data_IF_998607682361
#
_entry.id   IF_998607682361
#
_cell.length_a   1.000
_cell.length_b   1.000
_cell.length_c   1.000
_cell.angle_alpha   90.00
_cell.angle_beta   90.00
_cell.angle_gamma   90.00
#
_symmetry.space_group_name_H-M   'P 1'
#
loop_
_entity.id
_entity.type
_entity.pdbx_description
1 polymer ?
#
# COMPACT_ATOMS: atom_id res chain seq x y z
N UNK A 1 58.22 -40.26 -7.99
CA UNK A 1 57.54 -39.54 -8.75
C UNK A 1 56.11 -39.17 -7.49
N UNK A 2 56.19 -37.95 -7.26
CA UNK A 2 55.54 -37.46 -6.57
C UNK A 2 54.74 -36.45 -7.39
N UNK A 3 53.27 -36.17 -7.04
CA UNK A 3 52.13 -35.73 -8.02
C UNK A 3 52.10 -34.55 -6.94
N UNK A 4 52.63 -33.39 -7.83
CA UNK A 4 52.07 -31.98 -7.18
C UNK A 4 50.73 -31.64 -7.33
N UNK A 5 49.91 -31.66 -6.33
CA UNK A 5 48.61 -31.07 -5.82
C UNK A 5 49.02 -29.67 -6.45
N UNK A 6 48.08 -29.29 -7.67
CA UNK A 6 47.35 -28.37 -7.78
C UNK A 6 46.38 -27.89 -6.91
N UNK A 7 46.95 -26.86 -6.10
CA UNK A 7 46.07 -26.21 -4.92
C UNK A 7 45.63 -24.96 -6.24
N UNK A 8 44.31 -25.17 -6.28
CA UNK A 8 43.70 -24.19 -6.45
C UNK A 8 43.91 -22.45 -6.01
N UNK A 9 44.47 -21.55 -6.65
CA UNK A 9 45.11 -20.49 -6.40
C UNK A 9 43.99 -19.91 -6.38
N UNK A 10 43.64 -19.14 -5.45
CA UNK A 10 42.36 -18.38 -4.46
C UNK A 10 42.67 -17.27 -4.79
N UNK A 11 43.24 -16.70 -5.70
CA UNK A 11 43.84 -15.03 -5.63
C UNK A 11 43.09 -14.85 -7.25
N UNK A 12 42.60 -15.38 -8.00
CA UNK A 12 41.93 -15.44 -9.31
C UNK A 12 40.55 -14.02 -8.66
N UNK A 13 39.77 -14.58 -8.10
CA UNK A 13 38.87 -13.29 -7.86
C UNK A 13 39.35 -12.43 -6.99
N UNK A 14 40.16 -11.92 -5.95
CA UNK A 14 41.08 -11.13 -5.25
C UNK A 14 41.78 -9.98 -6.65
N UNK A 15 42.18 -10.32 -7.45
CA UNK A 15 42.81 -9.69 -8.40
C UNK A 15 41.81 -8.48 -9.34
N UNK A 16 40.33 -8.58 -9.08
CA UNK A 16 39.29 -8.49 -10.42
C UNK A 16 38.85 -7.10 -9.29
N UNK A 17 38.62 -5.49 -10.04
CA UNK A 17 38.44 -4.65 -9.95
C UNK A 17 37.22 -4.89 -8.94
N UNK A 18 36.94 -4.08 -7.55
CA UNK A 18 35.50 -4.27 -6.92
C UNK A 18 34.08 -4.39 -7.57
N UNK A 19 33.91 -3.42 -8.13
CA UNK A 19 32.88 -3.08 -9.46
C UNK A 19 32.94 -4.57 -10.33
N UNK A 20 33.48 -4.73 -11.23
CA UNK A 20 33.27 -5.69 -12.05
C UNK A 20 33.43 -7.72 -11.06
N UNK A 21 33.64 -7.56 -9.85
CA UNK A 21 33.24 -8.41 -9.00
C UNK A 21 31.76 -8.13 -8.62
N UNK A 22 31.33 -6.96 -8.46
CA UNK A 22 30.08 -6.66 -8.31
C UNK A 22 29.06 -6.97 -9.32
N UNK A 23 29.26 -6.47 -10.60
CA UNK A 23 28.49 -6.81 -11.79
C UNK A 23 28.35 -8.23 -11.71
N UNK A 24 29.26 -9.11 -11.78
CA UNK A 24 29.13 -10.63 -11.76
C UNK A 24 28.62 -11.11 -10.79
N UNK A 25 28.58 -10.44 -9.14
CA UNK A 25 27.72 -10.95 -8.36
C UNK A 25 26.22 -10.69 -8.64
N UNK A 26 25.99 -9.44 -9.61
CA UNK A 26 24.59 -8.97 -9.48
C UNK A 26 23.76 -9.96 -10.33
N UNK A 27 24.47 -10.61 -11.14
CA UNK A 27 23.74 -12.10 -11.88
C UNK A 27 23.40 -13.19 -11.12
N UNK A 28 24.04 -13.50 -10.29
CA UNK A 28 23.23 -14.40 -9.28
C UNK A 28 22.30 -14.46 -8.50
N UNK A 29 21.53 -15.54 -8.72
CA UNK A 29 20.78 -15.36 -7.82
C UNK A 29 21.06 -15.45 -6.01
N UNK A 30 19.77 -15.42 -5.39
CA UNK A 30 20.20 -15.02 -3.61
C UNK A 30 20.39 -16.23 -2.95
N UNK A 31 20.86 -17.26 -3.68
CA UNK A 31 20.84 -18.19 -2.73
C UNK A 31 22.83 -18.47 -2.80
N UNK A 32 23.01 -18.06 -4.38
CA UNK A 32 24.06 -18.46 -4.70
C UNK A 32 25.05 -17.07 -4.52
N UNK A 33 24.51 -15.52 -3.36
CA UNK A 33 24.91 -14.48 -3.37
C UNK A 33 25.19 -14.86 -1.59
N UNK A 34 23.95 -15.72 -0.94
CA UNK A 34 24.16 -15.81 0.57
C UNK A 34 25.43 -17.59 0.54
N UNK A 35 25.39 -18.41 -0.02
CA UNK A 35 26.43 -19.49 0.07
C UNK A 35 28.22 -18.60 -0.37
N UNK A 36 28.36 -17.79 -1.42
CA UNK A 36 29.51 -17.21 -1.58
C UNK A 36 29.91 -15.87 -0.42
N UNK A 37 28.86 -15.79 0.36
CA UNK A 37 29.13 -14.81 1.85
C UNK A 37 29.47 -15.31 2.78
N UNK A 38 29.59 -16.83 2.93
CA UNK A 38 30.13 -16.95 4.02
C UNK A 38 31.04 -18.32 3.76
N UNK A 39 31.25 -18.13 2.60
CA UNK A 39 33.02 -18.16 2.35
C UNK A 39 34.20 -17.82 2.93
N UNK A 40 33.77 -16.25 3.20
CA UNK A 40 35.14 -15.51 4.49
C UNK A 40 34.14 -14.37 4.49
N UNK A 41 34.65 -13.57 5.67
CA UNK A 41 34.66 -11.92 6.01
C UNK A 41 34.21 -10.80 4.49
N UNK A 42 35.57 -11.28 4.10
CA UNK A 42 35.52 -10.54 2.98
C UNK A 42 35.07 -10.90 1.46
N UNK A 43 34.22 -11.78 1.53
CA UNK A 43 33.29 -12.11 0.62
C UNK A 43 32.03 -11.62 1.19
N UNK A 44 31.61 -11.72 2.67
CA UNK A 44 30.37 -11.18 3.45
C UNK A 44 30.35 -9.39 3.09
N UNK A 45 31.52 -8.86 3.13
CA UNK A 45 31.12 -7.57 3.08
C UNK A 45 31.01 -7.14 1.59
N UNK A 46 31.72 -7.73 0.81
CA UNK A 46 31.73 -7.59 -0.82
C UNK A 46 30.29 -7.56 -1.09
N UNK A 47 29.60 -8.88 -0.75
CA UNK A 47 28.17 -9.14 -1.38
C UNK A 47 27.15 -8.48 -0.26
N UNK A 48 27.53 -8.05 0.58
CA UNK A 48 26.34 -7.30 1.96
C UNK A 48 25.78 -6.34 1.04
N UNK A 49 26.00 -5.44 0.14
CA UNK A 49 25.01 -4.40 -0.14
C UNK A 49 24.80 -4.87 -1.40
N UNK A 50 24.77 -6.38 -2.22
CA UNK A 50 23.98 -6.69 -2.66
C UNK A 50 22.50 -7.45 -2.24
N UNK A 51 22.83 -7.93 -0.95
CA UNK A 51 21.91 -8.72 0.00
C UNK A 51 20.86 -7.97 0.70
N UNK A 52 21.54 -6.78 1.08
CA UNK A 52 20.94 -6.36 2.57
C UNK A 52 20.74 -4.67 1.78
N UNK A 53 19.51 -4.35 1.60
CA UNK A 53 19.82 -3.09 1.00
C UNK A 53 19.11 -2.20 1.96
N UNK A 54 18.67 -2.93 3.52
CA UNK A 54 17.73 -2.17 4.75
C UNK A 54 17.86 -3.30 5.86
N UNK A 55 17.46 -2.20 7.05
CA UNK A 55 17.09 -2.51 8.21
C UNK A 55 15.59 -2.76 8.12
N UNK A 56 15.05 -3.92 9.06
CA UNK A 56 13.94 -4.64 9.44
C UNK A 56 13.78 -4.79 10.71
N UNK A 57 13.16 -3.87 11.22
CA UNK A 57 12.49 -3.71 12.93
C UNK A 57 11.41 -4.53 13.19
N UNK A 58 11.06 -5.69 13.46
CA UNK A 58 10.05 -6.14 14.29
C UNK A 58 9.85 -6.09 15.90
N UNK A 59 9.04 -5.41 16.44
CA UNK A 59 9.16 -6.14 17.99
C UNK A 59 7.90 -6.26 18.12
N UNK A 60 8.29 -7.33 18.83
CA UNK A 60 7.01 -8.41 19.35
C UNK A 60 6.42 -7.90 20.65
N UNK A 61 7.93 -7.23 22.08
CA UNK A 61 7.88 -6.77 23.30
C UNK A 61 8.46 -6.37 24.07
N UNK A 62 10.08 -6.03 23.10
CA UNK A 62 11.39 -5.92 23.53
C UNK A 62 11.57 -4.12 23.71
N UNK A 63 11.67 -3.77 24.26
CA UNK A 63 12.50 -2.04 24.57
C UNK A 63 13.72 -1.91 24.18
N UNK A 64 14.61 -2.98 24.36
CA UNK A 64 16.08 -2.61 24.07
C UNK A 64 16.16 -2.91 22.85
N UNK A 65 17.18 -2.23 22.62
CA UNK A 65 17.83 -1.88 21.10
C UNK A 65 18.17 -3.27 21.03
N UNK A 66 17.58 -3.52 19.63
CA UNK A 66 18.34 -5.32 19.12
C UNK A 66 19.99 -5.39 19.49
N UNK A 67 19.98 -6.46 19.70
CA UNK A 67 22.16 -6.69 20.35
C UNK A 67 22.60 -6.74 18.96
N UNK A 68 21.42 -6.74 17.88
CA UNK A 68 22.18 -6.63 16.05
C UNK A 68 22.73 -5.31 15.58
N UNK A 69 21.91 -4.30 16.17
CA UNK A 69 21.96 -2.90 15.99
C UNK A 69 23.55 -2.22 16.58
N UNK A 70 23.59 -3.02 17.75
CA UNK A 70 24.96 -2.90 18.35
C UNK A 70 26.15 -2.87 17.45
N UNK A 71 26.56 -3.88 16.39
CA UNK A 71 27.45 -4.32 15.44
C UNK A 71 27.46 -3.15 14.48
N UNK A 72 26.88 -1.96 14.39
CA UNK A 72 27.19 -0.87 13.27
C UNK A 72 27.73 -0.04 14.57
N UNK A 73 27.81 0.08 15.93
CA UNK A 73 29.20 1.11 16.45
C UNK A 73 29.66 1.09 15.68
N UNK A 74 30.41 2.41 16.40
CA UNK A 74 31.96 2.35 15.99
C UNK A 74 33.13 1.39 16.53
N UNK A 75 33.71 0.82 15.94
CA UNK A 75 34.61 -0.20 15.86
C UNK A 75 33.71 -1.74 15.92
N UNK A 76 32.94 -1.92 15.64
CA UNK A 76 31.78 -2.74 16.12
C UNK A 76 31.85 -3.70 14.40
N UNK A 77 31.84 -4.45 14.19
CA UNK A 77 32.19 -5.61 12.80
C UNK A 77 31.67 -4.98 11.45
N UNK A 78 30.18 -4.24 11.81
CA UNK A 78 29.22 -3.89 10.41
C UNK A 78 29.48 -2.36 10.70
N UNK A 79 30.70 -1.91 11.49
CA UNK A 79 30.57 -0.19 11.43
C UNK A 79 30.60 0.30 10.09
N UNK A 80 31.99 -0.29 8.97
CA UNK A 80 31.90 0.19 8.00
C UNK A 80 30.55 0.10 6.63
N UNK A 81 29.75 -0.94 7.27
CA UNK A 81 28.56 -1.34 6.61
C UNK A 81 27.03 -0.45 6.51
N UNK A 82 27.56 0.83 7.52
CA UNK A 82 26.33 1.77 8.11
C UNK A 82 25.89 2.67 6.47
N UNK A 83 27.17 3.12 5.98
CA UNK A 83 26.77 3.82 4.74
C UNK A 83 26.00 2.83 3.14
N UNK A 84 25.57 1.91 3.42
CA UNK A 84 25.28 0.71 2.76
C UNK A 84 23.79 0.45 2.72
N UNK A 85 23.14 0.83 4.18
CA UNK A 85 21.94 0.61 4.17
C UNK A 85 21.06 1.86 4.09
N UNK A 86 19.89 1.68 2.87
CA UNK A 86 18.98 2.78 2.23
C UNK A 86 17.67 2.63 3.06
N UNK A 87 17.02 1.84 3.44
CA UNK A 87 15.96 1.39 3.54
C UNK A 87 16.03 0.89 4.91
N UNK A 88 14.98 1.71 6.04
CA UNK A 88 14.20 1.21 6.90
C UNK A 88 12.97 0.97 7.40
N UNK A 89 12.17 -0.73 8.18
CA UNK A 89 11.08 -0.28 8.01
C UNK A 89 10.96 -0.94 9.46
N UNK A 90 10.25 -0.21 10.51
CA UNK A 90 9.47 -0.41 11.22
C UNK A 90 8.29 -1.42 11.54
N UNK A 91 7.88 -2.37 12.25
CA UNK A 91 6.49 -2.86 11.91
C UNK A 91 6.43 -3.24 13.67
N UNK A 92 5.58 -2.50 14.77
CA UNK A 92 5.87 -2.74 16.08
C UNK A 92 3.99 -3.11 15.95
N UNK A 93 3.70 -3.52 17.29
CA UNK A 93 2.29 -4.30 17.47
C UNK A 93 1.72 -2.91 18.19
N UNK A 94 3.01 -2.09 19.08
CA UNK A 94 2.05 -0.88 19.74
C UNK A 94 2.41 -0.39 19.77
N UNK A 95 2.79 1.26 19.68
CA UNK A 95 3.34 2.46 20.13
C UNK A 95 4.53 1.93 20.54
N UNK A 96 4.74 1.58 22.08
CA UNK A 96 5.48 1.13 23.16
C UNK A 96 7.07 0.58 22.14
N UNK A 97 8.00 1.80 23.27
CA UNK A 97 9.46 1.33 22.88
C UNK A 97 9.93 1.98 21.16
N UNK A 98 8.71 2.36 20.23
CA UNK A 98 9.21 3.30 18.98
C UNK A 98 10.03 4.52 19.08
N UNK A 99 10.23 4.95 20.26
CA UNK A 99 11.40 6.10 20.73
C UNK A 99 12.66 5.41 20.04
N UNK A 100 13.26 4.15 20.88
CA UNK A 100 14.36 3.86 20.73
C UNK A 100 14.62 3.46 18.82
N UNK A 101 14.01 2.60 18.12
CA UNK A 101 13.80 2.35 17.06
C UNK A 101 14.43 4.09 15.86
N UNK A 102 13.33 5.52 16.31
CA UNK A 102 13.67 6.45 16.03
C UNK A 102 14.90 6.75 16.06
N UNK A 103 15.60 6.74 17.10
CA UNK A 103 16.91 7.31 17.48
C UNK A 103 17.89 6.55 16.29
N UNK A 104 17.82 5.37 16.34
CA UNK A 104 18.94 4.34 15.79
C UNK A 104 19.06 5.08 14.44
N UNK A 105 17.70 5.78 13.76
CA UNK A 105 18.00 5.94 12.37
C UNK A 105 19.31 7.07 12.31
N UNK A 106 19.56 7.75 13.03
CA UNK A 106 20.67 8.65 13.10
C UNK A 106 21.72 8.24 12.61
N UNK A 107 22.16 6.66 12.95
CA UNK A 107 23.08 6.13 12.71
C UNK A 107 23.41 6.03 11.20
N UNK A 108 22.21 6.01 10.42
CA UNK A 108 22.40 5.56 9.08
C UNK A 108 22.24 6.48 7.74
N UNK A 109 22.96 7.26 7.98
CA UNK A 109 23.18 8.44 6.91
C UNK A 109 22.84 8.41 5.55
N UNK A 110 22.63 7.26 5.09
CA UNK A 110 22.49 6.84 3.60
C UNK A 110 20.47 6.30 3.29
N UNK A 111 20.16 6.90 4.07
CA UNK A 111 18.76 6.10 4.27
C UNK A 111 17.54 7.28 3.51
N UNK A 112 17.22 6.24 2.36
CA UNK A 112 16.52 7.29 1.28
C UNK A 112 14.98 6.47 1.67
N UNK A 113 14.84 5.85 2.23
CA UNK A 113 12.92 5.17 2.25
C UNK A 113 12.84 4.98 3.98
N UNK A 114 11.76 5.37 4.43
CA UNK A 114 11.24 4.74 6.07
C UNK A 114 10.08 3.84 5.47
N UNK A 115 10.11 3.24 6.23
CA UNK A 115 8.01 2.52 6.08
C UNK A 115 8.06 2.34 8.06
N UNK A 116 6.94 3.24 8.56
CA UNK A 116 6.64 2.75 9.91
C UNK A 116 5.19 2.17 9.76
N UNK A 117 4.87 0.86 10.76
CA UNK A 117 4.15 -0.08 10.47
C UNK A 117 3.79 -0.25 11.68
N UNK A 118 3.05 0.90 12.38
CA UNK A 118 1.92 0.34 13.94
C UNK A 118 0.81 -0.63 13.73
N UNK A 119 0.36 -1.45 14.83
CA UNK A 119 -0.38 -2.12 14.94
C UNK A 119 -1.97 -1.94 15.66
N UNK A 120 -1.30 -1.36 16.86
CA UNK A 120 -2.79 -0.62 17.71
C UNK A 120 -2.44 0.98 17.90
N UNK A 121 -2.34 2.07 17.50
CA UNK A 121 -2.80 3.29 17.49
C UNK A 121 -3.83 3.95 18.76
N UNK A 122 -4.32 3.20 19.03
CA UNK A 122 -5.19 4.06 19.80
C UNK A 122 -5.87 5.53 20.00
N UNK A 123 -6.25 5.29 18.91
CA UNK A 123 -6.63 6.76 18.45
C UNK A 123 -5.32 7.98 18.42
N UNK A 124 -4.02 7.61 18.96
CA UNK A 124 -3.11 8.57 19.34
C UNK A 124 -2.31 8.81 17.36
N UNK A 125 -3.05 8.81 16.36
CA UNK A 125 -2.98 8.56 15.30
C UNK A 125 -2.25 10.13 14.94
N UNK A 126 -2.98 11.25 15.13
CA UNK A 126 -2.21 12.64 15.07
C UNK A 126 -1.47 12.93 16.05
N UNK A 127 -0.92 12.70 16.99
CA UNK A 127 -0.36 12.83 17.75
C UNK A 127 1.31 12.14 17.52
N UNK A 128 0.82 10.47 16.85
CA UNK A 128 2.04 9.46 16.06
C UNK A 128 2.89 10.27 14.91
N UNK A 129 1.77 10.83 14.29
CA UNK A 129 2.52 11.54 13.57
C UNK A 129 2.86 13.09 13.00
N UNK A 130 2.64 13.40 13.86
CA UNK A 130 3.48 14.60 14.42
C UNK A 130 4.53 14.71 14.92
N UNK A 131 4.65 13.62 16.21
CA UNK A 131 5.90 13.24 16.98
C UNK A 131 7.03 12.94 15.56
N UNK A 132 6.66 11.46 15.32
CA UNK A 132 7.53 10.51 14.13
C UNK A 132 7.79 11.76 13.33
N UNK A 133 7.15 12.87 12.79
CA UNK A 133 7.63 13.63 11.42
C UNK A 133 7.94 14.61 12.20
N UNK A 134 8.26 15.12 13.20
CA UNK A 134 9.15 16.40 13.81
C UNK A 134 10.42 15.23 14.42
N UNK A 135 10.33 14.39 14.51
CA UNK A 135 11.84 13.56 15.07
C UNK A 135 12.53 13.13 13.71
N UNK A 136 11.88 13.10 12.59
CA UNK A 136 12.49 12.43 10.99
C UNK A 136 13.10 14.21 10.55
N UNK A 137 12.41 15.00 10.92
CA UNK A 137 13.00 16.40 10.09
C UNK A 137 14.47 16.34 10.84
N UNK A 138 14.59 16.12 12.23
CA UNK A 138 15.94 16.69 12.98
C UNK A 138 17.03 15.61 12.24
N UNK A 139 16.64 14.46 11.67
CA UNK A 139 17.66 13.52 10.45
C UNK A 139 18.71 14.74 9.60
N UNK A 140 20.20 14.51 9.65
CA UNK A 140 20.86 15.52 8.37
C UNK A 140 20.30 14.75 7.02
N UNK A 141 19.89 13.81 7.06
CA UNK A 141 19.21 13.38 5.49
C UNK A 141 17.62 13.04 5.28
N UNK A 142 17.36 13.82 6.26
CA UNK A 142 15.94 14.06 5.80
C UNK A 142 15.09 14.66 4.71
N UNK A 143 15.80 15.59 4.22
CA UNK A 143 15.22 16.08 2.94
C UNK A 143 15.41 15.20 1.85
N UNK A 144 16.44 14.04 1.40
CA UNK A 144 16.80 13.34 0.64
C UNK A 144 16.23 12.25 0.60
N UNK A 145 15.37 11.53 1.69
CA UNK A 145 14.09 11.10 1.57
C UNK A 145 13.68 10.93 0.47
N UNK A 146 13.51 9.24 0.02
CA UNK A 146 12.58 9.25 -1.51
C UNK A 146 11.30 8.43 -1.43
N UNK A 147 11.29 7.98 -0.10
CA UNK A 147 10.07 7.20 0.09
C UNK A 147 10.41 7.71 1.92
N UNK A 148 8.91 7.44 2.07
CA UNK A 148 7.99 7.54 3.40
C UNK A 148 6.57 6.93 3.58
N UNK A 149 6.55 5.84 4.06
CA UNK A 149 5.39 5.26 4.69
C UNK A 149 4.88 5.36 5.78
N UNK A 150 3.59 5.67 6.45
CA UNK A 150 3.15 5.27 7.72
C UNK A 150 2.01 4.36 7.19
N UNK A 151 2.33 3.14 8.20
CA UNK A 151 0.84 1.93 8.07
C UNK A 151 -0.02 1.59 9.56
N UNK A 152 -0.79 2.92 9.90
CA UNK A 152 -1.77 1.93 10.51
C UNK A 152 -2.45 0.69 11.09
N UNK A 153 -2.39 -0.37 11.43
CA UNK A 153 -3.27 -1.45 11.34
C UNK A 153 -4.14 -0.84 12.60
N UNK A 154 -5.51 -0.73 12.22
CA UNK A 154 -6.09 0.27 13.71
C UNK A 154 -6.57 -0.86 13.91
N UNK A 155 -7.43 -0.90 15.04
CA UNK A 155 -8.68 -1.63 15.50
C UNK A 155 -9.64 -2.19 15.09
N UNK A 156 -9.62 -2.30 13.96
CA UNK A 156 -10.05 -3.52 13.28
C UNK A 156 -9.56 -5.00 13.93
N UNK A 157 -10.06 -4.91 14.87
CA UNK A 157 -10.29 -6.36 15.10
C UNK A 157 -10.88 -6.75 13.70
N UNK A 158 -9.57 -7.80 13.60
CA UNK A 158 -10.02 -8.86 12.45
C UNK A 158 -11.05 -10.02 13.12
N UNK A 159 -12.37 -9.06 12.79
CA UNK A 159 -13.44 -9.71 12.88
C UNK A 159 -13.07 -10.90 11.71
N UNK A 160 -12.56 -11.72 11.56
CA UNK A 160 -12.54 -13.22 10.55
C UNK A 160 -13.92 -13.22 11.05
N UNK A 161 -14.41 -12.70 9.96
CA UNK A 161 -15.94 -13.18 9.34
C UNK A 161 -15.43 -14.65 9.44
N UNK A 162 -16.00 -15.14 10.77
CA UNK A 162 -15.49 -16.40 10.56
C UNK A 162 -17.06 -17.18 9.62
N UNK A 163 -16.08 -17.14 8.68
CA UNK A 163 -16.84 -17.82 7.16
C UNK A 163 -17.84 -19.14 7.64
N UNK A 164 -18.27 -19.68 8.62
CA UNK A 164 -19.11 -20.60 9.20
C UNK A 164 -20.47 -19.67 9.32
N UNK A 165 -20.52 -18.39 9.23
CA UNK A 165 -22.06 -17.96 9.71
C UNK A 165 -22.73 -17.84 8.39
N UNK A 166 -22.19 -18.10 7.12
CA UNK A 166 -23.34 -17.29 5.74
C UNK A 166 -23.10 -18.67 5.17
N UNK A 167 -22.35 -19.78 5.72
CA UNK A 167 -23.17 -21.33 5.22
C UNK A 167 -24.19 -21.97 5.42
N UNK A 168 -24.95 -21.35 6.23
CA UNK A 168 -26.53 -22.39 6.83
C UNK A 168 -27.67 -21.86 6.19
N UNK A 169 -27.69 -20.26 6.19
CA UNK A 169 -28.88 -19.91 5.37
C UNK A 169 -28.92 -19.00 4.29
N UNK A 170 -28.20 -19.71 3.11
CA UNK A 170 -28.80 -19.12 1.82
C UNK A 170 -28.38 -20.56 0.82
N UNK A 171 -29.54 -21.23 1.19
CA UNK A 171 -30.14 -22.16 -0.22
C UNK A 171 -31.72 -22.26 0.96
N UNK A 172 -32.37 -21.55 0.42
CA UNK A 172 -33.92 -21.86 -0.06
C UNK A 172 -34.29 -20.66 -0.87
N UNK A 173 -34.53 -21.36 -2.41
CA UNK A 173 -35.41 -20.67 -3.42
C UNK A 173 -35.37 -19.27 -3.26
N UNK A 174 -35.18 -19.23 -4.56
CA UNK A 174 -35.11 -17.56 -5.36
C UNK A 174 -37.20 -17.43 -5.90
N UNK A 175 -37.87 -18.13 -5.54
CA UNK A 175 -38.73 -18.06 -6.55
C UNK A 175 -39.89 -18.03 -5.63
N UNK A 176 -40.24 -17.41 -4.12
CA UNK A 176 -41.18 -17.40 -3.61
C UNK A 176 -41.46 -16.07 -3.24
N UNK A 177 -40.82 -14.89 -3.99
CA UNK A 177 -40.93 -13.23 -3.31
C UNK A 177 -42.24 -12.40 -3.41
N UNK A 178 -43.35 -13.31 -4.37
CA UNK A 178 -44.24 -12.38 -4.80
C UNK A 178 -45.72 -13.18 -3.88
N UNK A 179 -45.55 -13.17 -2.67
CA UNK A 179 -47.14 -12.72 -2.47
C UNK A 179 -47.15 -12.37 -1.03
N UNK A 180 -48.26 -11.07 -0.84
CA UNK A 180 -47.73 -10.34 -0.01
C UNK A 180 -48.62 -10.64 1.61
N UNK A 181 -47.52 -9.76 1.96
CA UNK A 181 -48.05 -9.60 3.74
C UNK A 181 -46.67 -8.43 4.15
N UNK A 182 -46.82 -7.47 4.00
CA UNK A 182 -45.57 -6.34 4.34
C UNK A 182 -46.45 -6.04 5.78
N UNK A 183 -46.21 -7.20 6.93
CA UNK A 183 -46.30 -6.70 8.15
C UNK A 183 -45.13 -5.56 9.37
N UNK A 184 -45.38 -4.55 8.93
CA UNK A 184 -44.91 -4.11 10.05
C UNK A 184 -43.87 -4.65 11.54
N UNK A 185 -42.31 -5.35 10.65
CA UNK A 185 -41.05 -5.91 11.57
C UNK A 185 -39.94 -5.28 11.63
N UNK A 186 -39.81 -4.57 10.30
CA UNK A 186 -38.26 -3.87 10.31
C UNK A 186 -37.90 -3.17 11.13
N UNK A 187 -39.17 -1.92 11.79
CA UNK A 187 -39.17 -1.04 12.96
C UNK A 187 -38.20 -1.77 13.90
N UNK A 188 -39.30 -2.44 14.60
CA UNK A 188 -38.08 -2.97 15.96
C UNK A 188 -37.04 -3.13 15.76
N UNK A 189 -36.12 -4.29 14.40
CA UNK A 189 -35.25 -4.77 14.37
C UNK A 189 -33.81 -3.40 14.75
N UNK A 190 -34.12 -2.16 13.25
CA UNK A 190 -33.44 -0.96 13.61
C UNK A 190 -33.10 -0.31 14.44
N UNK A 191 -34.08 -0.38 15.70
CA UNK A 191 -33.86 0.51 16.78
C UNK A 191 -32.86 -0.25 17.78
N UNK A 192 -33.66 -1.54 17.54
CA UNK A 192 -33.04 -2.44 18.88
C UNK A 192 -31.99 -2.60 18.55
N UNK A 193 -30.87 -2.62 16.93
CA UNK A 193 -29.61 -2.37 16.73
C UNK A 193 -28.92 -0.97 16.52
N UNK A 194 -29.64 -0.23 16.47
CA UNK A 194 -29.19 1.50 16.94
C UNK A 194 -29.10 1.41 18.63
N UNK A 195 -29.62 0.77 19.63
CA UNK A 195 -29.49 0.46 21.09
C UNK A 195 -27.98 -0.36 21.20
N UNK A 196 -28.14 -1.45 20.25
CA UNK A 196 -27.24 -2.40 20.53
C UNK A 196 -25.45 -1.60 20.29
N UNK A 197 -25.67 -0.82 19.21
CA UNK A 197 -24.71 -0.14 18.14
C UNK A 197 -24.34 0.72 19.12
N UNK A 198 -25.52 1.87 20.34
CA UNK A 198 -25.22 2.52 21.35
C UNK A 198 -23.92 2.53 22.46
N UNK A 199 -24.99 0.96 22.97
CA UNK A 199 -24.35 0.15 23.99
C UNK A 199 -22.63 -0.30 24.00
N UNK A 200 -22.50 -0.54 22.69
CA UNK A 200 -21.25 -1.19 22.14
C UNK A 200 -20.18 0.07 21.69
N UNK A 201 -20.79 1.33 21.34
CA UNK A 201 -20.02 2.65 21.26
C UNK A 201 -19.93 3.51 22.96
N UNK A 202 -20.74 3.09 23.95
CA UNK A 202 -20.50 3.59 25.08
C UNK A 202 -19.33 2.95 25.63
N UNK A 203 -19.96 1.34 25.84
CA UNK A 203 -18.95 0.37 26.43
C UNK A 203 -17.43 0.19 25.82
N UNK A 204 -17.42 0.41 24.64
CA UNK A 204 -16.06 0.68 24.11
C UNK A 204 -15.58 2.04 23.88
N UNK A 205 -16.20 3.30 24.13
CA UNK A 205 -15.54 4.27 24.04
C UNK A 205 -15.08 4.26 25.64
N UNK A 206 -15.68 3.47 26.54
CA UNK A 206 -15.35 3.30 28.69
C UNK A 206 -13.92 2.54 28.21
N UNK A 207 -14.19 1.69 27.42
CA UNK A 207 -12.79 0.47 27.84
C UNK A 207 -11.47 1.49 26.45
N UNK A 208 -11.99 2.25 26.06
CA UNK A 208 -11.30 3.27 24.79
C UNK A 208 -9.90 4.20 25.64
N UNK A 209 -11.15 5.00 26.50
CA UNK A 209 -10.55 5.96 27.43
C UNK A 209 -9.57 5.43 27.97
N UNK A 210 -10.28 3.99 28.94
CA UNK A 210 -9.21 3.50 29.77
C UNK A 210 -8.02 3.32 29.01
N UNK A 211 -7.91 2.75 27.79
CA UNK A 211 -6.20 2.25 27.09
C UNK A 211 -5.71 2.99 27.12
N UNK A 212 -6.47 4.31 26.42
CA UNK A 212 -5.81 5.85 26.14
C UNK A 212 -5.16 6.23 26.98
N UNK A 213 -5.57 6.11 28.53
CA UNK A 213 -5.23 6.96 29.55
C UNK A 213 -3.82 6.20 29.86
N UNK A 214 -3.70 4.50 29.69
CA UNK A 214 -2.80 3.65 29.99
C UNK A 214 -1.86 4.06 29.22
N UNK A 215 -1.73 4.00 27.84
CA UNK A 215 -0.81 4.64 26.83
C UNK A 215 -0.40 5.73 26.79
N UNK A 216 -1.22 6.45 26.88
CA UNK A 216 -0.92 7.92 26.95
C UNK A 216 0.16 8.27 28.75
N UNK A 217 -0.13 7.57 29.58
CA UNK A 217 0.25 7.84 30.77
C UNK A 217 2.03 7.14 30.58
N UNK A 218 2.04 6.13 29.83
CA UNK A 218 3.23 5.38 29.44
C UNK A 218 3.93 6.26 28.96
N UNK A 219 3.65 6.40 28.25
CA UNK A 219 4.41 7.60 26.53
C UNK A 219 4.08 8.57 26.64
N UNK A 220 3.60 9.47 27.28
CA UNK A 220 3.38 10.67 27.48
C UNK A 220 4.59 11.87 26.71
N UNK A 221 5.56 11.28 27.52
CA UNK A 221 7.02 12.39 27.31
C UNK A 221 7.18 11.94 25.88
N UNK A 222 7.01 10.92 24.91
CA UNK A 222 7.07 10.58 23.52
C UNK A 222 6.34 11.46 23.11
N UNK A 223 4.93 11.32 23.15
CA UNK A 223 3.75 11.53 22.61
C UNK A 223 3.59 13.17 22.80
N UNK A 224 4.07 14.13 23.69
CA UNK A 224 3.83 15.25 24.08
C UNK A 224 1.80 15.51 24.35
N UNK A 225 1.91 16.88 23.99
CA UNK A 225 0.42 17.17 24.32
C UNK A 225 -0.03 17.03 23.13
N UNK A 226 -1.59 16.48 23.54
CA UNK A 226 -2.65 16.08 22.56
C UNK A 226 -2.63 17.40 21.47
N UNK A 227 -2.36 17.02 19.96
CA UNK A 227 -2.84 17.76 19.17
C UNK A 227 -4.10 17.53 18.39
N UNK A 228 -5.01 18.45 18.29
CA UNK A 228 -6.35 18.62 17.89
C UNK A 228 -6.28 19.25 16.06
N UNK A 229 -7.22 18.36 15.36
CA UNK A 229 -7.09 18.29 13.89
C UNK A 229 -6.83 20.13 14.06
N UNK A 230 -7.11 20.97 14.09
CA UNK A 230 -7.08 22.52 14.28
C UNK A 230 -5.07 22.48 14.19
N UNK A 231 -4.86 22.39 15.58
CA UNK A 231 -3.96 22.42 16.38
C UNK A 231 -2.43 21.84 14.39
N UNK A 232 -2.61 20.44 14.11
CA UNK A 232 -2.23 19.75 13.24
C UNK A 232 -1.58 20.83 11.96
N UNK A 233 -3.18 21.60 11.44
CA UNK A 233 -3.41 22.45 10.69
C UNK A 233 -2.33 23.73 10.49
N UNK A 234 -2.39 24.07 12.09
CA UNK A 234 -1.23 25.18 12.48
C UNK A 234 0.25 24.88 12.59
N UNK A 235 0.53 23.73 12.66
CA UNK A 235 1.51 23.03 12.72
C UNK A 235 2.38 23.13 10.93
N UNK A 236 1.53 22.54 10.36
CA UNK A 236 1.76 22.27 8.67
C UNK A 236 1.97 23.51 8.24
N UNK A 237 0.84 24.60 8.95
CA UNK A 237 1.07 26.45 8.40
C UNK A 237 2.35 26.65 8.56
N UNK A 238 2.55 26.79 9.85
CA UNK A 238 4.25 27.15 10.10
C UNK A 238 5.41 26.59 9.41
N UNK A 239 4.90 25.26 8.87
CA UNK A 239 6.21 24.88 8.74
C UNK A 239 6.94 23.60 9.69
N UNK A 240 6.56 23.41 11.10
CA UNK A 240 6.63 22.46 11.79
C UNK A 240 6.71 21.02 11.45
N UNK A 241 5.52 20.84 10.71
CA UNK A 241 4.90 19.82 10.35
C UNK A 241 5.28 19.70 8.72
N UNK A 242 6.30 18.94 7.77
CA UNK A 242 6.48 18.94 6.62
C UNK A 242 6.80 17.62 6.23
N UNK A 243 7.02 17.45 5.17
CA UNK A 243 7.23 16.42 4.22
C UNK A 243 9.05 16.64 3.71
N UNK A 244 9.82 15.74 3.44
CA UNK A 244 11.03 15.71 2.62
C UNK A 244 10.83 16.36 1.65
N UNK A 245 11.97 17.25 1.01
CA UNK A 245 11.97 17.83 -0.13
C UNK A 245 11.94 16.93 -1.31
N UNK A 246 12.62 15.64 -0.92
CA UNK A 246 13.58 14.87 -2.40
C UNK A 246 11.99 13.62 -1.80
N UNK A 247 10.97 13.60 -1.69
CA UNK A 247 9.87 12.99 -1.14
C UNK A 247 9.30 12.80 -3.10
N UNK A 248 9.19 11.33 -3.41
CA UNK A 248 8.61 10.85 -4.31
C UNK A 248 7.29 9.54 -4.43
N UNK A 249 7.66 9.04 -3.45
CA UNK A 249 6.54 8.22 -2.95
C UNK A 249 6.06 8.81 -1.32
N UNK A 250 5.12 8.59 -0.86
CA UNK A 250 4.29 8.80 0.22
C UNK A 250 3.24 7.74 0.54
N UNK A 251 2.96 7.01 1.73
CA UNK A 251 2.29 5.81 2.22
C UNK A 251 1.59 6.38 3.01
N UNK A 252 0.32 6.58 2.76
CA UNK A 252 -0.63 6.82 4.50
C UNK A 252 -1.77 5.84 4.59
N UNK A 253 -1.55 4.47 4.69
CA UNK A 253 -1.78 3.43 5.62
C UNK A 253 -2.83 4.10 6.76
N UNK A 254 -3.10 5.08 7.01
CA UNK A 254 -3.75 5.56 8.11
C UNK A 254 -5.24 5.13 8.36
N UNK A 255 -5.79 4.75 9.38
CA UNK A 255 -7.03 4.69 10.14
C UNK A 255 -7.45 6.51 10.26
N UNK A 256 -8.66 6.37 9.24
CA UNK A 256 -9.61 7.50 9.99
C UNK A 256 -8.64 8.60 9.58
N UNK A 257 -7.75 8.66 8.29
CA UNK A 257 -6.77 9.27 7.69
C UNK A 257 -7.76 10.73 7.64
N UNK A 258 -7.29 11.70 8.28
CA UNK A 258 -8.17 13.05 8.71
C UNK A 258 -7.82 14.23 7.10
N UNK A 259 -8.30 14.87 6.73
CA UNK A 259 -7.99 15.77 5.15
C UNK A 259 -6.14 16.24 5.81
N UNK A 260 -6.21 16.52 7.54
CA UNK A 260 -4.96 17.34 7.60
C UNK A 260 -3.37 16.27 7.63
N UNK A 261 -3.80 15.40 7.35
CA UNK A 261 -2.61 14.51 7.37
C UNK A 261 -2.09 14.53 5.77
N UNK A 262 -2.98 14.96 4.85
CA UNK A 262 -2.83 15.39 3.58
C UNK A 262 -1.79 16.90 3.08
N UNK A 263 -2.37 17.73 4.27
CA UNK A 263 -1.64 19.49 3.90
C UNK A 263 -0.62 19.68 3.73
N UNK A 264 0.67 18.68 4.06
CA UNK A 264 1.83 19.04 4.05
C UNK A 264 2.39 18.62 2.45
N UNK A 265 1.24 17.71 1.93
CA UNK A 265 1.58 17.46 0.19
C UNK A 265 1.56 18.67 -0.87
N UNK A 266 0.74 19.49 -0.26
CA UNK A 266 0.73 20.80 -0.96
C UNK A 266 2.03 21.40 -0.96
N UNK A 267 2.88 20.93 -0.06
CA UNK A 267 4.09 21.64 -0.39
C UNK A 267 5.44 20.85 -0.63
N UNK A 268 4.96 19.59 -1.22
CA UNK A 268 5.77 18.42 -1.37
C UNK A 268 5.70 18.82 -3.38
N UNK A 269 6.94 19.18 -3.73
CA UNK A 269 7.04 19.33 -5.25
C UNK A 269 7.53 17.96 -6.31
N UNK A 270 7.96 17.20 -5.57
CA UNK A 270 8.69 16.26 -6.12
C UNK A 270 7.59 14.79 -5.99
N UNK A 271 6.58 15.01 -5.25
CA UNK A 271 5.69 13.74 -4.82
C UNK A 271 4.99 13.45 -6.35
N UNK A 272 5.21 11.69 -6.97
CA UNK A 272 4.60 10.97 -8.11
C UNK A 272 3.64 9.69 -7.55
N UNK A 273 3.70 9.63 -6.36
CA UNK A 273 3.73 8.00 -6.14
C UNK A 273 2.75 8.42 -4.88
N UNK A 274 1.30 8.14 -4.39
CA UNK A 274 0.48 8.46 -3.53
C UNK A 274 -0.38 6.70 -3.06
N UNK A 275 -0.25 6.84 -1.80
CA UNK A 275 -0.95 5.53 -1.20
C UNK A 275 -1.81 6.00 -0.05
N UNK A 276 -3.46 5.74 -0.14
CA UNK A 276 -4.39 6.26 0.93
C UNK A 276 -4.99 5.20 0.95
N UNK A 277 -5.29 4.83 2.19
CA UNK A 277 -5.96 4.06 2.90
C UNK A 277 -8.10 4.76 3.23
N UNK A 278 -8.19 4.49 2.93
CA UNK A 278 -10.00 4.90 2.32
C UNK A 278 -10.83 4.18 4.05
N UNK A 279 -10.90 5.01 4.86
CA UNK A 279 -11.92 4.26 5.59
C UNK A 279 -13.41 3.12 5.43
N UNK A 280 -13.55 2.59 5.88
CA UNK A 280 -15.14 1.76 6.01
C UNK A 280 -15.99 1.81 5.99
N UNK A 281 -16.42 3.49 7.24
CA UNK A 281 -17.65 3.64 7.64
C UNK A 281 -17.40 5.05 7.65
N UNK A 282 -19.00 6.09 7.21
CA UNK A 282 -19.53 7.30 8.42
C UNK A 282 -18.81 8.35 9.03
N UNK A 283 -17.20 8.32 8.14
CA UNK A 283 -16.64 9.75 8.37
C UNK A 283 -16.35 10.02 6.72
N UNK A 284 -17.34 9.81 6.14
CA UNK A 284 -17.24 10.43 4.66
C UNK A 284 -17.78 11.67 4.60
N UNK A 285 -16.65 12.81 5.41
CA UNK A 285 -16.51 13.72 4.90
C UNK A 285 -15.35 13.07 3.77
N UNK A 286 -15.73 14.16 3.02
CA UNK A 286 -14.65 13.74 1.82
C UNK A 286 -13.20 13.86 2.26
N UNK A 287 -12.55 13.03 1.84
CA UNK A 287 -11.10 13.34 1.85
C UNK A 287 -9.85 14.00 2.15
N UNK A 288 -11.28 15.18 1.38
CA UNK A 288 -10.28 16.21 1.60
C UNK A 288 -11.88 17.67 1.62
N UNK A 289 -12.08 17.79 3.03
CA UNK A 289 -12.72 19.25 3.44
C UNK A 289 -14.23 19.35 2.79
N UNK A 290 -15.54 19.57 3.36
CA UNK A 290 -16.74 20.69 3.13
C UNK A 290 -16.52 22.09 3.74
N UNK A 291 -15.27 22.24 4.57
CA UNK A 291 -15.37 23.10 5.45
C UNK A 291 -14.26 24.72 4.92
N UNK A 292 -13.31 23.59 3.93
CA UNK A 292 -12.68 24.23 3.15
C UNK A 292 -13.13 24.26 1.51
N UNK A 293 -14.24 25.09 1.62
CA UNK A 293 -14.96 25.19 0.58
C UNK A 293 -14.05 25.35 -1.47
N UNK A 294 -12.52 24.89 -1.31
CA UNK A 294 -11.74 24.34 -2.26
C UNK A 294 -11.07 23.37 -2.53
N UNK A 295 -11.22 22.74 -3.43
CA UNK A 295 -11.18 21.08 -3.71
C UNK A 295 -9.27 21.28 -3.95
N UNK A 296 -8.54 20.38 -3.02
CA UNK A 296 -7.51 20.19 -3.41
C UNK A 296 -7.01 19.47 -4.64
N UNK A 297 -6.80 20.11 -5.64
CA UNK A 297 -5.51 19.89 -6.22
C UNK A 297 -4.50 19.04 -6.06
N UNK A 298 -3.79 17.97 -6.84
CA UNK A 298 -2.65 17.22 -6.89
C UNK A 298 -2.29 16.61 -8.20
N UNK A 299 -1.80 17.92 -9.09
CA UNK A 299 -1.71 17.52 -10.09
C UNK A 299 -0.34 16.75 -11.04
N UNK A 300 0.64 16.65 -9.51
CA UNK A 300 2.03 15.57 -9.64
C UNK A 300 2.08 14.63 -9.36
N UNK A 301 0.56 13.85 -9.16
CA UNK A 301 0.68 12.46 -8.45
C UNK A 301 -0.05 11.95 -9.66
N UNK A 302 1.01 10.72 -10.35
CA UNK A 302 0.89 9.86 -11.85
C UNK A 302 0.37 8.94 -10.97
N UNK A 303 0.85 8.14 -10.11
CA UNK A 303 0.62 6.87 -9.49
C UNK A 303 -0.47 6.80 -8.29
N UNK A 304 -1.49 6.22 -8.53
CA UNK A 304 -2.36 6.51 -7.39
C UNK A 304 -2.79 4.95 -6.64
N UNK A 305 -2.24 4.65 -5.27
CA UNK A 305 -3.13 3.46 -4.78
C UNK A 305 -4.23 4.16 -3.75
N UNK A 306 -5.36 3.22 -4.03
CA UNK A 306 -6.35 3.06 -3.10
C UNK A 306 -6.20 1.77 -2.34
N UNK A 307 -6.80 1.58 -0.64
CA UNK A 307 -6.85 0.41 -0.21
C UNK A 307 -8.21 0.71 0.35
N UNK A 308 -9.25 -0.15 0.20
CA UNK A 308 -10.23 -0.21 0.49
C UNK A 308 -10.63 -1.05 1.69
N UNK A 309 -11.15 -0.78 3.12
CA UNK A 309 -11.38 -1.34 4.49
C UNK A 309 -12.23 -2.14 4.72
N UNK A 310 -13.14 -1.58 3.75
CA UNK A 310 -14.81 -2.07 3.45
C UNK A 310 -15.12 -2.89 2.46
N UNK A 311 -15.85 -3.71 2.01
CA UNK A 311 -16.52 -4.56 1.06
C UNK A 311 -17.68 -3.70 0.30
N UNK A 312 -18.29 -2.64 1.06
CA UNK A 312 -19.69 -2.21 0.72
C UNK A 312 -18.88 -0.69 -0.21
N UNK A 313 -18.77 -0.93 -1.46
CA UNK A 313 -18.84 0.09 -2.56
C UNK A 313 -19.52 0.97 -2.29
N UNK A 314 -21.13 1.35 -2.05
CA UNK A 314 -22.24 2.33 -2.17
C UNK A 314 -21.15 3.84 -1.34
N UNK A 315 -20.57 3.27 -0.62
CA UNK A 315 -19.56 4.18 0.45
C UNK A 315 -18.87 5.15 -0.44
N UNK A 316 -17.83 4.53 -1.36
CA UNK A 316 -17.06 4.93 -1.72
C UNK A 316 -17.58 5.65 -3.13
N UNK A 317 -18.66 5.94 -3.99
CA UNK A 317 -19.21 6.05 -5.02
C UNK A 317 -19.03 8.01 -5.45
N UNK A 318 -19.10 8.19 -4.15
CA UNK A 318 -19.09 10.22 -4.12
C UNK A 318 -17.83 9.87 -3.76
N UNK A 319 -16.43 9.55 -3.20
CA UNK A 319 -15.40 9.60 -3.21
C UNK A 319 -14.62 9.55 -4.85
N UNK A 320 -14.74 8.20 -5.41
CA UNK A 320 -14.93 7.84 -6.93
C UNK A 320 -14.85 9.19 -7.61
N UNK A 321 -15.75 9.67 -7.94
CA UNK A 321 -16.22 10.76 -8.65
C UNK A 321 -15.08 11.90 -8.52
N UNK A 322 -15.01 12.11 -7.50
CA UNK A 322 -14.07 13.28 -7.02
C UNK A 322 -12.41 12.82 -7.49
N UNK A 323 -12.22 11.97 -7.39
CA UNK A 323 -10.63 11.83 -7.48
C UNK A 323 -10.27 12.32 -9.35
N UNK A 324 -10.79 12.23 -10.44
CA UNK A 324 -10.56 13.24 -11.37
C UNK A 324 -10.25 14.39 -11.60
N UNK A 325 -10.67 15.26 -10.50
CA UNK A 325 -10.58 16.32 -10.10
C UNK A 325 -9.50 16.80 -9.16
N UNK A 326 -9.54 15.65 -8.13
CA UNK A 326 -8.49 15.82 -7.60
C UNK A 326 -6.98 15.71 -7.52
N UNK A 327 -7.21 14.40 -8.77
CA UNK A 327 -5.52 14.05 -9.68
C UNK A 327 -5.30 13.95 -10.91
N UNK A 328 -5.43 15.18 -11.75
CA UNK A 328 -5.98 15.05 -12.80
C UNK A 328 -5.21 14.59 -14.08
N UNK A 329 -3.73 14.39 -13.39
CA UNK A 329 -2.14 13.57 -14.15
C UNK A 329 -2.14 12.18 -13.95
N UNK A 330 -3.33 11.35 -13.20
CA UNK A 330 -3.04 10.06 -13.42
C UNK A 330 -2.98 9.54 -14.36
N UNK A 331 -1.74 8.68 -14.61
CA UNK A 331 -1.08 7.78 -15.46
C UNK A 331 -1.50 6.43 -14.92
N UNK A 332 -1.61 5.89 -13.17
CA UNK A 332 -1.66 4.56 -13.06
C UNK A 332 -2.10 4.80 -11.60
N UNK A 333 -3.22 3.69 -11.85
CA UNK A 333 -4.25 3.61 -10.49
C UNK A 333 -4.03 2.05 -10.75
N UNK A 334 -4.09 1.62 -8.84
CA UNK A 334 -3.87 0.52 -8.35
C UNK A 334 -5.04 0.65 -7.69
N UNK A 335 -6.21 -0.30 -7.09
CA UNK A 335 -7.42 -0.63 -6.25
C UNK A 335 -6.70 -1.61 -5.23
N UNK A 336 -6.65 -1.75 -4.39
CA UNK A 336 -6.78 -2.97 -3.32
C UNK A 336 -8.12 -3.13 -1.84
N UNK A 337 -8.22 -4.35 -1.91
CA UNK A 337 -9.16 -4.36 -0.87
C UNK A 337 -10.62 -4.60 -1.76
N UNK A 338 -10.72 -5.13 -3.37
CA UNK A 338 -11.70 -5.02 -4.37
C UNK A 338 -12.51 -6.18 -3.97
N UNK A 339 -13.45 -6.24 -3.56
CA UNK A 339 -14.21 -7.50 -3.76
C UNK A 339 -15.11 -8.01 -4.61
N UNK A 340 -15.33 -6.97 -5.43
CA UNK A 340 -16.09 -7.57 -6.59
C UNK A 340 -15.81 -6.70 -7.83
N UNK A 341 -14.32 -7.00 -8.99
CA UNK A 341 -14.65 -6.23 -10.19
C UNK A 341 -15.33 -4.95 -10.47
N UNK A 342 -16.67 -5.66 -10.76
CA UNK A 342 -18.01 -4.86 -11.47
C UNK A 342 -18.19 -3.98 -10.88
N UNK A 343 -18.39 -4.23 -9.45
CA UNK A 343 -18.08 -2.73 -8.28
C UNK A 343 -17.55 -1.69 -8.32
N UNK A 344 -16.39 -2.10 -8.74
CA UNK A 344 -15.45 -1.20 -8.85
C UNK A 344 -15.19 -0.38 -10.47
N UNK A 345 -15.59 -1.01 -11.46
CA UNK A 345 -15.02 -0.24 -12.56
C UNK A 345 -16.53 0.57 -12.86
N UNK A 346 -17.62 0.05 -12.81
CA UNK A 346 -18.82 0.79 -12.83
C UNK A 346 -18.55 1.96 -12.39
N UNK A 347 -18.60 2.71 -11.35
CA UNK A 347 -18.66 3.89 -10.50
C UNK A 347 -17.06 4.27 -10.78
N UNK A 348 -16.33 3.78 -11.55
CA UNK A 348 -14.62 4.57 -11.64
C UNK A 348 -14.99 5.63 -12.65
N UNK A 349 -14.70 6.98 -12.39
CA UNK A 349 -15.17 7.85 -13.48
C UNK A 349 -13.77 7.71 -14.42
N UNK A 350 -13.88 8.67 -15.24
CA UNK A 350 -12.93 8.41 -16.87
C UNK A 350 -11.64 9.26 -15.96
N UNK A 351 -10.71 8.48 -16.22
CA UNK A 351 -9.73 9.44 -16.26
C UNK A 351 -8.30 9.55 -17.42
N UNK A 352 -8.30 10.62 -17.94
CA UNK A 352 -7.83 11.01 -19.73
C UNK A 352 -6.61 10.25 -19.71
N UNK A 353 -5.52 10.26 -18.70
CA UNK A 353 -4.20 9.76 -18.96
C UNK A 353 -3.91 8.51 -18.32
N UNK A 354 -5.26 8.21 -18.00
CA UNK A 354 -5.01 6.98 -16.77
C UNK A 354 -4.02 5.74 -18.02
N UNK A 355 -2.76 5.39 -17.88
CA UNK A 355 -2.46 4.32 -18.81
C UNK A 355 -2.12 2.65 -18.48
N UNK A 356 -2.43 3.14 -16.98
CA UNK A 356 -2.36 1.28 -16.21
C UNK A 356 -3.41 1.26 -15.20
N UNK A 357 -4.28 0.14 -15.12
CA UNK A 357 -5.31 0.05 -14.12
C UNK A 357 -4.97 -1.59 -13.35
N UNK A 358 -4.85 -1.38 -12.20
CA UNK A 358 -4.55 -2.66 -11.31
C UNK A 358 -5.29 -2.99 -9.92
N UNK A 359 -5.86 -3.52 -10.41
CA UNK A 359 -6.74 -4.52 -8.93
C UNK A 359 -6.55 -5.11 -8.44
N UNK A 360 -6.50 -5.00 -7.47
CA UNK A 360 -6.87 -6.41 -6.40
C UNK A 360 -7.51 -6.33 -5.50
N UNK A 361 -8.13 -7.81 -6.00
CA UNK A 361 -9.29 -8.07 -5.64
C UNK A 361 -9.48 -9.87 -5.23
N UNK A 362 -10.38 -10.05 -4.02
CA UNK A 362 -10.63 -10.82 -3.02
C UNK A 362 -10.99 -12.77 -3.84
N UNK A 363 -10.91 -12.50 -4.91
CA UNK A 363 -11.26 -13.47 -6.01
C UNK A 363 -11.07 -13.09 -7.10
N UNK A 364 -10.31 -14.06 -8.49
CA UNK A 364 -10.76 -14.05 -9.52
C UNK A 364 -11.87 -14.70 -9.69
N UNK A 365 -13.08 -13.71 -11.02
CA UNK A 365 -14.40 -14.41 -11.47
C UNK A 365 -13.86 -14.60 -12.64
N UNK A 366 -14.66 -15.35 -13.42
CA UNK A 366 -14.86 -15.06 -14.96
C UNK A 366 -14.00 -14.11 -15.83
N UNK A 367 -12.89 -14.29 -16.47
CA UNK A 367 -12.50 -12.78 -16.93
C UNK A 367 -13.30 -11.94 -17.71
N UNK A 368 -14.42 -12.77 -18.12
CA UNK A 368 -15.50 -11.74 -18.84
C UNK A 368 -16.21 -11.28 -18.17
N UNK A 369 -16.63 -11.19 -16.56
CA UNK A 369 -17.10 -10.07 -16.04
C UNK A 369 -16.01 -8.96 -15.61
N UNK A 370 -15.06 -8.96 -15.93
CA UNK A 370 -13.77 -7.69 -15.62
C UNK A 370 -14.00 -7.06 -17.65
N UNK A 371 -13.51 -7.97 -18.39
CA UNK A 371 -13.75 -7.77 -20.07
C UNK A 371 -15.24 -6.83 -20.18
N UNK A 372 -16.09 -7.65 -19.90
CA UNK A 372 -17.56 -6.64 -20.35
C UNK A 372 -17.90 -5.29 -20.18
N UNK A 373 -17.24 -5.11 -18.80
CA UNK A 373 -17.40 -3.44 -18.45
C UNK A 373 -16.66 -2.67 -18.70
N UNK A 374 -15.02 -3.26 -19.03
CA UNK A 374 -14.39 -2.43 -19.51
C UNK A 374 -14.34 -1.91 -20.93
N UNK A 375 -14.53 -3.53 -21.68
CA UNK A 375 -14.87 -2.83 -23.11
C UNK A 375 -16.07 -1.76 -23.65
N UNK A 376 -17.29 -2.06 -22.64
CA UNK A 376 -18.14 -1.01 -22.99
C UNK A 376 -17.56 0.01 -22.66
N UNK A 377 -16.34 0.29 -21.55
CA UNK A 377 -16.38 1.94 -20.99
C UNK A 377 -15.42 2.02 -22.59
N UNK A 378 -14.39 1.46 -22.98
CA UNK A 378 -13.42 1.75 -23.66
C UNK A 378 -14.57 2.50 -25.29
N UNK A 379 -15.21 1.76 -25.35
CA UNK A 379 -16.29 2.07 -26.47
C UNK A 379 -16.96 3.19 -26.38
N UNK A 380 -17.11 3.45 -25.60
CA UNK A 380 -17.90 4.73 -25.19
C UNK A 380 -16.68 6.19 -25.17
N UNK A 381 -15.32 5.97 -25.19
CA UNK A 381 -14.67 6.76 -25.06
C UNK A 381 -13.68 6.78 -23.88
N UNK A 382 -13.79 6.12 -22.75
CA UNK A 382 -13.54 5.94 -21.74
C UNK A 382 -12.09 5.08 -21.52
N UNK A 383 -11.23 6.10 -20.75
CA UNK A 383 -9.54 5.80 -20.47
C UNK A 383 -9.61 5.88 -21.90
N UNK A 384 -8.96 7.07 -22.93
CA UNK A 384 -8.49 6.84 -23.68
C UNK A 384 -6.88 7.02 -24.20
N UNK A 385 -5.92 6.74 -22.81
CA UNK A 385 -4.83 6.13 -23.27
C UNK A 385 -4.79 4.62 -22.11
N UNK A 386 -5.62 4.28 -21.88
CA UNK A 386 -5.66 3.11 -21.22
C UNK A 386 -4.69 1.62 -22.36
N UNK A 387 -3.73 1.15 -21.59
CA UNK A 387 -2.82 -0.04 -22.49
C UNK A 387 -2.89 -1.13 -21.42
N UNK A 388 -2.77 -0.97 -20.28
CA UNK A 388 -2.57 -2.36 -19.41
C UNK A 388 -3.79 -2.46 -18.23
N UNK A 389 -4.50 -3.18 -18.14
CA UNK A 389 -5.09 -3.56 -17.34
C UNK A 389 -5.05 -4.79 -16.19
N UNK A 390 -4.43 -5.04 -15.09
CA UNK A 390 -4.12 -6.32 -14.29
C UNK A 390 -5.41 -6.52 -13.05
N UNK A 391 -5.37 -7.80 -13.07
CA UNK A 391 -6.03 -8.27 -11.80
C UNK A 391 -5.30 -8.74 -11.17
N UNK A 392 -5.28 -9.28 -9.76
CA UNK A 392 -4.38 -9.82 -8.70
C UNK A 392 -5.52 -10.61 -7.66
N UNK A 393 -5.43 -11.72 -7.64
CA UNK A 393 -5.82 -12.48 -6.81
C UNK A 393 -5.50 -13.05 -5.81
N UNK A 394 -6.18 -13.62 -4.44
CA UNK A 394 -5.45 -15.29 -4.31
C UNK A 394 -6.22 -16.10 -4.27
N UNK A 395 -5.84 -17.64 -4.75
CA UNK A 395 -6.94 -18.54 -5.33
C UNK A 395 -6.05 -19.83 -4.53
N UNK A 396 -6.19 -20.93 -3.56
CA UNK A 396 -5.57 -21.55 -2.35
C UNK A 396 -4.64 -21.14 -1.84
N UNK A 397 -4.46 -19.81 -1.70
CA UNK A 397 -2.99 -19.36 -0.72
C UNK A 397 -2.28 -19.04 -1.97
N UNK A 398 -2.74 -18.95 -3.44
CA UNK A 398 -1.36 -18.86 -3.94
C UNK A 398 -2.02 -17.74 -5.04
N UNK A 399 -0.74 -16.59 -5.40
CA UNK A 399 -1.05 -15.17 -6.05
C UNK A 399 -1.14 -15.42 -7.33
N UNK A 400 -2.48 -15.38 -8.34
CA UNK A 400 -2.63 -15.74 -9.42
C UNK A 400 -3.55 -14.05 -9.92
N UNK A 401 -2.22 -13.79 -11.08
CA UNK A 401 -2.28 -12.44 -11.56
C UNK A 401 -2.68 -12.53 -13.30
N UNK A 402 -4.09 -11.80 -13.50
CA UNK A 402 -4.07 -11.78 -14.76
C UNK A 402 -4.40 -10.52 -15.51
N UNK A 403 -2.93 -10.27 -16.47
CA UNK A 403 -2.66 -8.96 -17.34
C UNK A 403 -3.32 -9.06 -18.53
N UNK A 404 -4.21 -7.93 -18.87
CA UNK A 404 -4.94 -7.66 -19.86
C UNK A 404 -4.04 -6.23 -20.22
N UNK A 405 -2.89 -6.34 -21.46
CA UNK A 405 -2.60 -5.57 -22.64
C UNK A 405 -3.53 -5.28 -23.72
N UNK A 406 -3.99 -4.20 -24.12
CA UNK A 406 -5.07 -3.37 -24.48
C UNK A 406 -4.78 -2.89 -25.92
N UNK A 407 -4.72 -3.31 -27.30
CA UNK A 407 -4.14 -2.74 -28.08
C UNK A 407 -5.37 -2.18 -28.94
N UNK A 408 -5.37 -0.91 -29.92
CA UNK A 408 -6.14 -0.17 -30.69
C UNK A 408 -6.14 -0.25 -32.12
N UNK A 409 -6.97 -0.21 -32.53
CA UNK A 409 -6.91 -0.36 -34.07
C UNK A 409 -8.14 0.56 -34.68
N UNK A 410 -7.14 1.38 -35.45
CA UNK A 410 -8.34 2.45 -36.08
C UNK A 410 -8.70 2.16 -37.15
N UNK A 411 -9.89 1.59 -37.43
CA UNK A 411 -10.45 1.15 -38.94
C UNK A 411 -9.69 2.13 -40.28
N UNK A 412 -9.92 0.92 -41.66
CA UNK A 412 -8.90 1.98 -42.47
C UNK A 412 -9.84 2.98 -43.13
N UNK A 413 -11.22 3.10 -42.68
CA UNK A 413 -11.87 4.19 -42.99
C UNK A 413 -12.45 5.37 -42.43
N UNK A 414 -11.62 5.44 -41.38
CA UNK A 414 -11.95 6.77 -39.71
C UNK A 414 -12.85 6.00 -39.36
N UNK A 415 -13.18 4.70 -39.05
CA UNK A 415 -14.47 3.98 -38.36
C UNK A 415 -14.25 3.94 -36.79
N UNK A 416 -15.10 3.72 -36.15
CA UNK A 416 -15.16 3.48 -34.64
C UNK A 416 -13.68 2.78 -34.63
N UNK A 417 -13.19 3.30 -33.69
CA UNK A 417 -11.99 2.39 -32.87
C UNK A 417 -12.50 1.18 -32.39
N UNK A 418 -11.64 -0.10 -32.39
CA UNK A 418 -12.06 -1.18 -32.66
C UNK A 418 -10.36 -1.59 -31.30
N UNK A 419 -10.97 -2.51 -30.42
CA UNK A 419 -10.40 -2.69 -29.27
C UNK A 419 -9.70 -4.16 -29.14
N UNK A 420 -8.01 -4.66 -29.33
CA UNK A 420 -7.85 -5.62 -28.47
C UNK A 420 -7.52 -6.01 -27.22
N UNK A 421 -7.89 -7.09 -26.66
CA UNK A 421 -7.42 -8.04 -25.55
C UNK A 421 -6.53 -9.05 -25.47
N UNK A 422 -5.87 -9.20 -24.80
CA UNK A 422 -4.30 -9.67 -24.74
C UNK A 422 -4.24 -10.65 -23.55
N UNK A 423 -4.66 -11.31 -22.91
CA UNK A 423 -4.55 -12.26 -21.15
C UNK A 423 -3.61 -13.02 -21.15
N UNK A 424 -3.12 -12.65 -20.42
CA UNK A 424 -1.84 -13.29 -19.36
C UNK A 424 -1.73 -13.58 -18.57
N UNK A 425 -1.89 -15.76 -17.92
CA UNK A 425 -1.96 -15.49 -16.77
C UNK A 425 -0.60 -16.20 -16.19
N UNK A 426 -0.40 -15.29 -14.54
CA UNK A 426 0.79 -15.58 -14.16
C UNK A 426 0.14 -15.90 -12.56
N UNK A 427 0.54 -17.10 -12.47
CA UNK A 427 0.92 -17.99 -11.22
C UNK A 427 2.31 -17.59 -10.25
N UNK A 428 2.27 -17.27 -9.25
CA UNK A 428 3.24 -16.83 -8.20
C UNK A 428 4.57 -16.04 -9.17
N UNK A 429 4.27 -15.28 -10.09
CA UNK A 429 5.13 -14.89 -10.83
C UNK A 429 5.73 -15.47 -11.88
N UNK A 430 5.23 -16.46 -12.40
CA UNK A 430 5.73 -17.34 -13.33
C UNK A 430 4.24 -17.28 -14.48
N UNK A 431 4.44 -17.29 -16.21
CA UNK A 431 3.46 -17.65 -16.84
C UNK A 431 3.02 -19.44 -16.79
N UNK A 432 1.77 -18.92 -16.06
CA UNK A 432 1.19 -19.94 -16.61
C UNK A 432 0.49 -20.45 -17.74
N UNK A 433 0.35 -19.39 -18.86
CA UNK A 433 -0.90 -19.64 -19.75
C UNK A 433 -0.77 -18.64 -20.06
N UNK A 434 -0.64 -18.38 -21.51
CA UNK A 434 -1.26 -17.07 -22.59
C UNK A 434 -2.81 -17.17 -23.16
N UNK A 435 -3.88 -16.76 -22.33
CA UNK A 435 -5.20 -16.80 -23.08
C UNK A 435 -5.66 -16.02 -24.08
N UNK A 436 -5.23 -16.45 -24.94
CA UNK A 436 -5.18 -15.46 -26.36
C UNK A 436 -6.49 -15.85 -27.41
N UNK A 437 -7.92 -14.86 -26.12
CA UNK A 437 -9.10 -14.65 -26.68
C UNK A 437 -9.07 -13.47 -27.75
N UNK A 438 -9.00 -13.74 -28.97
CA UNK A 438 -9.78 -13.00 -30.27
C UNK A 438 -10.85 -12.80 -30.21
N UNK A 439 -11.24 -11.83 -29.62
CA UNK A 439 -12.77 -11.02 -30.04
C UNK A 439 -12.98 -10.97 -31.28
N UNK A 440 -13.41 -12.04 -31.92
CA UNK A 440 -14.04 -11.86 -33.50
C UNK A 440 -14.85 -11.64 -33.49
N UNK A 441 -15.32 -9.98 -33.70
CA UNK A 441 -16.05 -9.14 -34.02
C UNK A 441 -16.21 -9.18 -35.71
N UNK A 442 -15.77 -10.10 -36.35
CA UNK A 442 -16.39 -10.58 -38.10
C UNK A 442 -17.06 -11.97 -38.03
N UNK A 443 -18.13 -11.74 -37.77
CA UNK A 443 -18.72 -12.91 -37.95
C UNK A 443 -19.11 -12.42 -39.34
N UNK A 444 -18.69 -12.83 -40.40
CA UNK A 444 -19.13 -12.81 -41.86
C UNK A 444 -21.11 -12.74 -41.99
N UNK A 445 -20.79 -10.97 -42.67
CA UNK A 445 -22.10 -10.73 -43.28
C UNK A 445 -21.87 -10.90 -45.10
N UNK A 446 -21.54 -12.51 -45.18
CA UNK A 446 -21.86 -12.70 -46.65
C UNK A 446 -22.44 -14.27 -46.44
N UNK A 447 -24.30 -13.74 -46.67
CA UNK A 447 -24.83 -14.34 -47.53
C UNK A 447 -26.21 -13.99 -47.92
#
# INVERSE_FOLDING_TARGET
MESESCKPNSEGLQILPTELLLSVFEYLDSDDKRAFSRCSRACYFLTFRLRIRGIYWQSCYSTTTPTFLRRFEDGQSFSPLVKHIKSAKFDFKTIQGLSTPLTVLSKFPAITSIKICLGETYYLERNLYVRILSFLITLPYYDNLIYLGFVWRGDEVTIEWDSSYDREHIHDDPHELYSGAVVDRTYTIEDQRAELIKELHSSQWERRSFEWTKVALCEEEFLGKYVSPIGLNQLVLRGEVRLPKGLRSLQLGIPKCEPSFYLPLLRCEEITSLFLSIPSRDTAVSPIYPELNTMIELPRIKDLTLYFHSANFFHYEKLLKQLPSQFPNITSLTSRGVKYVGTFLVPLPDFPKLESLDLDVHKLWEIEIAENPLKNRLEIGGYPELRTFKLTAFEDDEEVQIICSISRFKGLDGGKETYGFYWEELRNGHLSAMVRKESNNHENEEA
#
